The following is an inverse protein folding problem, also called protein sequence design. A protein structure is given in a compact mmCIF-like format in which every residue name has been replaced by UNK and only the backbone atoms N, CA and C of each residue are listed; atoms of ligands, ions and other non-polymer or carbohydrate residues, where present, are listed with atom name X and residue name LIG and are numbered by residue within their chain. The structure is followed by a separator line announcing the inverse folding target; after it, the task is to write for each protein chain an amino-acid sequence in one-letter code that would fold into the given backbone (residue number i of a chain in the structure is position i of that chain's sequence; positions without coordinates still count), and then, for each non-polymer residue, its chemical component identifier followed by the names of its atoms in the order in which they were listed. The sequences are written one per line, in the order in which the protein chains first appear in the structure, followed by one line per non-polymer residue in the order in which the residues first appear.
data_IF_104528854826
#
_entry.id   IF_104528854826
#
_cell.length_a   1.000
_cell.length_b   1.000
_cell.length_c   1.000
_cell.angle_alpha   90.00
_cell.angle_beta   90.00
_cell.angle_gamma   90.00
#
_symmetry.space_group_name_H-M   'P 1'
#
loop_
_entity.id
_entity.type
_entity.pdbx_description
1 polymer ?
#
# COMPACT_ATOMS: atom_id res chain seq x y z
N UNK A 1 -3.00 -20.27 48.35
CA UNK A 1 -4.06 -20.63 48.21
C UNK A 1 -5.08 -19.91 47.03
N UNK A 2 -4.46 -18.08 47.63
CA UNK A 2 -5.20 -17.52 46.25
C UNK A 2 -4.91 -17.89 44.82
N UNK A 3 -3.76 -17.73 44.56
CA UNK A 3 -3.07 -18.07 43.28
C UNK A 3 -3.73 -19.02 42.50
N UNK A 4 -3.70 -20.41 43.45
CA UNK A 4 -4.20 -21.74 42.44
C UNK A 4 -5.67 -21.14 42.20
N UNK A 5 -6.72 -20.80 43.14
CA UNK A 5 -8.09 -20.66 43.50
C UNK A 5 -8.23 -20.04 42.01
N UNK A 6 -7.49 -18.91 41.61
CA UNK A 6 -7.94 -17.73 40.87
C UNK A 6 -7.29 -18.40 39.19
N UNK A 7 -6.18 -19.61 38.78
CA UNK A 7 -5.75 -20.00 37.97
C UNK A 7 -6.98 -21.52 37.79
N UNK A 8 -6.88 -21.85 38.39
CA UNK A 8 -8.17 -23.07 38.40
C UNK A 8 -9.70 -22.42 37.91
N UNK A 9 -10.15 -21.00 37.97
CA UNK A 9 -11.08 -20.50 38.05
C UNK A 9 -11.16 -19.97 36.43
N UNK A 10 -9.75 -19.37 36.23
CA UNK A 10 -9.51 -18.56 34.66
C UNK A 10 -10.02 -19.53 34.45
N UNK A 11 -8.99 -21.09 34.12
CA UNK A 11 -8.96 -22.18 33.62
C UNK A 11 -10.24 -22.94 32.86
N UNK A 12 -11.36 -23.00 33.97
CA UNK A 12 -12.21 -23.09 34.16
C UNK A 12 -13.49 -22.91 33.47
N UNK A 13 -13.66 -21.45 33.50
CA UNK A 13 -14.35 -20.16 32.85
C UNK A 13 -14.03 -20.46 30.93
N UNK A 14 -12.75 -20.15 30.93
CA UNK A 14 -12.20 -20.48 29.34
C UNK A 14 -12.42 -22.01 29.18
N UNK A 15 -12.88 -22.85 29.36
CA UNK A 15 -13.62 -24.11 29.05
C UNK A 15 -14.81 -23.94 28.45
N UNK A 16 -15.50 -23.28 29.34
CA UNK A 16 -17.25 -23.22 29.22
C UNK A 16 -17.88 -21.85 28.54
N UNK A 17 -17.00 -20.65 28.66
CA UNK A 17 -17.02 -19.76 27.79
C UNK A 17 -16.06 -19.37 27.37
N UNK A 18 -15.40 -19.51 26.12
CA UNK A 18 -14.20 -19.08 25.34
C UNK A 18 -14.00 -17.34 25.08
N UNK A 19 -15.14 -16.65 25.38
CA UNK A 19 -15.27 -15.08 24.68
C UNK A 19 -15.10 -14.58 26.10
N UNK A 20 -14.34 -13.36 25.72
CA UNK A 20 -14.53 -12.15 26.68
C UNK A 20 -15.19 -11.61 27.78
N UNK A 21 -15.41 -11.64 28.82
CA UNK A 21 -16.93 -11.08 29.12
C UNK A 21 -17.10 -9.77 28.76
N UNK A 22 -16.59 -8.60 28.02
CA UNK A 22 -17.09 -7.55 27.15
C UNK A 22 -17.33 -7.96 26.07
N UNK A 23 -16.95 -8.63 25.58
CA UNK A 23 -17.76 -9.42 24.29
C UNK A 23 -19.05 -9.84 24.34
N UNK A 24 -19.04 -11.20 25.28
CA UNK A 24 -20.45 -11.01 25.68
C UNK A 24 -21.47 -10.23 26.36
N UNK A 25 -21.36 -9.61 27.06
CA UNK A 25 -22.34 -7.99 27.56
C UNK A 25 -22.61 -7.27 26.07
N UNK A 26 -21.78 -6.92 25.33
CA UNK A 26 -21.66 -6.35 23.89
C UNK A 26 -22.79 -7.12 22.63
N UNK A 27 -22.60 -8.02 23.42
CA UNK A 27 -23.51 -9.83 22.35
C UNK A 27 -25.24 -9.11 23.18
N UNK A 28 -25.11 -8.84 24.12
CA UNK A 28 -26.44 -8.86 25.12
C UNK A 28 -27.18 -7.52 24.73
N UNK A 29 -26.59 -6.08 24.27
CA UNK A 29 -27.08 -5.32 23.98
C UNK A 29 -27.19 -5.00 22.44
N UNK A 30 -26.91 -6.16 21.51
CA UNK A 30 -27.17 -5.89 20.40
C UNK A 30 -25.95 -5.70 19.47
N UNK A 31 -24.85 -5.02 19.94
CA UNK A 31 -23.89 -4.04 19.39
C UNK A 31 -22.61 -5.75 18.96
N UNK A 32 -23.02 -5.83 17.57
CA UNK A 32 -21.46 -6.71 17.37
C UNK A 32 -20.76 -5.64 16.94
N UNK A 33 -19.50 -5.70 17.42
CA UNK A 33 -18.31 -4.54 17.50
C UNK A 33 -17.42 -6.21 16.21
N UNK A 34 -17.51 -5.43 14.85
CA UNK A 34 -16.69 -6.50 14.24
C UNK A 34 -15.19 -6.62 14.75
N UNK A 35 -15.52 -7.60 15.62
CA UNK A 35 -14.13 -8.16 15.63
C UNK A 35 -13.06 -8.28 14.84
N UNK A 36 -11.78 -7.53 14.95
CA UNK A 36 -10.45 -6.98 14.26
C UNK A 36 -9.96 -9.46 13.96
N UNK A 37 -11.16 -10.46 13.49
CA UNK A 37 -10.27 -11.54 13.16
C UNK A 37 -8.58 -11.06 12.47
N UNK A 38 -8.22 -11.45 12.88
CA UNK A 38 -6.57 -11.36 12.25
C UNK A 38 -6.64 -12.38 11.12
N UNK A 39 -7.41 -12.79 10.56
CA UNK A 39 -8.02 -13.51 9.20
C UNK A 39 -8.41 -12.85 8.31
N UNK A 40 -9.35 -11.63 8.86
CA UNK A 40 -10.38 -10.91 7.86
C UNK A 40 -9.62 -10.12 6.77
N UNK A 41 -8.64 -8.84 7.70
CA UNK A 41 -8.27 -7.93 6.80
C UNK A 41 -7.23 -8.57 5.74
N UNK A 42 -6.10 -9.29 6.55
CA UNK A 42 -5.18 -9.71 6.36
C UNK A 42 -5.54 -10.24 4.51
N UNK A 43 -6.50 -11.68 4.52
CA UNK A 43 -7.33 -12.52 3.70
C UNK A 43 -7.42 -11.87 2.53
N UNK A 44 -8.34 -10.42 2.72
CA UNK A 44 -8.62 -9.77 1.37
C UNK A 44 -7.62 -9.48 0.64
N UNK A 45 -6.57 -8.40 1.08
CA UNK A 45 -5.16 -8.17 0.54
C UNK A 45 -4.44 -9.24 0.07
N UNK A 46 -4.35 -10.19 0.18
CA UNK A 46 -3.80 -11.37 -0.15
C UNK A 46 -4.18 -11.68 -1.33
N UNK A 47 -5.42 -12.11 -1.70
CA UNK A 47 -6.22 -12.35 -2.73
C UNK A 47 -5.91 -11.55 -3.84
N UNK A 48 -5.70 -9.89 -3.30
CA UNK A 48 -5.97 -9.54 -4.58
C UNK A 48 -4.21 -8.81 -4.89
N UNK A 49 -4.00 -8.43 -6.52
CA UNK A 49 -2.59 -8.69 -7.22
C UNK A 49 -2.90 -6.69 -7.35
N UNK A 50 -1.20 -6.78 -6.68
CA UNK A 50 -1.14 -4.91 -7.31
C UNK A 50 -1.21 -4.79 -8.57
N UNK A 51 -0.80 -5.56 -9.60
CA UNK A 51 -1.75 -4.88 -10.88
C UNK A 51 -3.45 -4.93 -11.17
N UNK A 52 -3.76 -5.91 -10.18
CA UNK A 52 -5.36 -4.97 -9.88
C UNK A 52 -5.90 -3.73 -9.68
N UNK A 53 -4.59 -3.30 -9.10
CA UNK A 53 -4.69 -1.69 -8.17
C UNK A 53 -4.04 -0.65 -8.45
N UNK A 54 -2.82 -1.07 -9.70
CA UNK A 54 -1.50 0.13 -10.02
C UNK A 54 -2.60 1.24 -11.17
N UNK A 55 -1.98 2.15 -10.77
CA UNK A 55 -2.04 3.05 -11.63
C UNK A 55 -1.15 2.94 -13.08
N UNK A 56 -1.99 2.51 -14.22
CA UNK A 56 -0.89 1.92 -15.32
C UNK A 56 -0.55 3.38 -16.13
N UNK A 57 0.31 3.71 -16.36
CA UNK A 57 1.45 4.54 -17.59
C UNK A 57 1.61 5.38 -16.54
N UNK A 58 1.85 5.85 -15.51
CA UNK A 58 2.37 7.04 -14.60
C UNK A 58 3.08 7.92 -15.25
N UNK A 59 2.78 9.02 -15.11
CA UNK A 59 4.25 10.31 -15.76
C UNK A 59 5.49 9.38 -14.89
N UNK A 60 6.34 9.52 -15.97
CA UNK A 60 7.35 9.08 -15.92
C UNK A 60 8.99 10.35 -16.94
N UNK A 61 9.58 10.36 -15.37
CA UNK A 61 11.11 11.20 -16.19
C UNK A 61 12.12 10.14 -16.65
N UNK A 62 12.39 11.06 -17.64
CA UNK A 62 13.54 10.32 -18.61
C UNK A 62 14.62 10.90 -17.55
N UNK A 63 15.78 9.53 -17.19
CA UNK A 63 17.22 10.20 -16.24
C UNK A 63 17.90 10.70 -16.76
N UNK A 64 18.09 10.90 -18.03
CA UNK A 64 18.88 12.06 -18.81
C UNK A 64 18.75 13.38 -18.59
N UNK A 65 17.04 13.68 -18.53
CA UNK A 65 16.73 15.05 -18.72
C UNK A 65 17.51 16.17 -17.77
N UNK A 66 17.49 17.24 -17.65
CA UNK A 66 17.77 18.17 -16.27
C UNK A 66 16.68 18.17 -15.27
N UNK A 67 17.28 19.22 -14.34
CA UNK A 67 16.44 18.88 -13.15
C UNK A 67 15.18 20.16 -13.58
N UNK A 68 15.79 21.03 -14.36
CA UNK A 68 14.81 22.48 -14.45
C UNK A 68 14.02 21.52 -16.05
N UNK A 69 14.02 21.26 -17.04
CA UNK A 69 13.18 20.33 -17.84
C UNK A 69 12.14 19.17 -17.14
N UNK A 70 12.73 18.86 -16.21
CA UNK A 70 12.00 17.91 -15.14
C UNK A 70 10.93 18.23 -14.51
N UNK A 71 11.01 19.84 -14.08
CA UNK A 71 10.17 20.70 -12.74
C UNK A 71 9.15 21.23 -13.74
N UNK A 72 9.66 21.70 -15.25
CA UNK A 72 8.67 22.00 -16.07
C UNK A 72 7.41 21.21 -16.35
N UNK A 73 7.79 20.29 -16.77
CA UNK A 73 6.97 18.83 -16.98
C UNK A 73 6.44 18.38 -15.61
N UNK A 74 6.49 19.00 -14.62
CA UNK A 74 5.35 17.76 -13.60
C UNK A 74 5.12 19.26 -12.76
N UNK A 75 5.31 20.69 -13.10
CA UNK A 75 4.76 21.68 -11.76
C UNK A 75 2.85 21.77 -11.92
N UNK A 76 2.67 21.46 -12.97
CA UNK A 76 1.17 21.49 -12.70
C UNK A 76 0.34 20.23 -13.11
N UNK A 77 1.23 19.26 -12.47
CA UNK A 77 0.34 17.86 -12.26
C UNK A 77 -0.24 17.65 -10.80
N UNK A 78 -1.22 17.05 -11.03
CA UNK A 78 -1.90 16.59 -9.65
C UNK A 78 -0.67 15.79 -8.88
N UNK A 79 0.19 15.27 -9.15
CA UNK A 79 0.68 14.23 -8.20
C UNK A 79 1.97 14.70 -7.96
N UNK A 80 2.64 13.98 -6.71
CA UNK A 80 4.19 15.47 -6.34
C UNK A 80 5.16 13.96 -6.39
N UNK A 81 5.27 12.46 -6.84
CA UNK A 81 5.81 11.67 -7.07
C UNK A 81 5.67 11.12 -8.35
N UNK A 82 7.36 11.33 -9.18
CA UNK A 82 7.04 10.71 -10.36
C UNK A 82 8.34 9.77 -10.62
N UNK A 83 7.77 8.08 -11.22
CA UNK A 83 9.43 7.29 -11.57
C UNK A 83 10.23 8.04 -12.49
N UNK A 84 11.60 7.61 -12.00
CA UNK A 84 12.85 8.34 -13.26
C UNK A 84 13.21 6.73 -14.13
N UNK A 85 12.57 6.92 -14.69
CA UNK A 85 13.66 5.51 -16.32
C UNK A 85 14.61 6.19 -17.11
N UNK A 86 15.24 4.56 -17.33
CA UNK A 86 16.23 4.88 -18.30
C UNK A 86 15.78 4.63 -19.72
N UNK A 87 16.22 4.60 -20.65
CA UNK A 87 16.13 4.34 -22.09
C UNK A 87 15.69 2.70 -22.32
N UNK A 88 15.70 2.06 -21.46
CA UNK A 88 14.63 0.67 -21.63
C UNK A 88 13.64 0.95 -20.27
N UNK A 89 13.12 1.76 -20.36
CA UNK A 89 11.39 1.59 -19.33
C UNK A 89 12.09 1.25 -17.60
N UNK A 90 13.55 1.44 -17.19
CA UNK A 90 13.55 0.70 -15.97
C UNK A 90 13.64 1.54 -15.16
N UNK A 91 13.15 1.77 -13.99
CA UNK A 91 12.88 2.56 -12.70
C UNK A 91 14.14 2.66 -12.12
N UNK A 92 14.87 3.80 -12.82
CA UNK A 92 16.67 3.78 -11.75
C UNK A 92 15.98 5.02 -10.86
N UNK A 93 15.04 5.47 -10.36
CA UNK A 93 14.96 6.08 -9.46
C UNK A 93 13.61 6.92 -8.93
N UNK A 94 13.09 7.54 -7.79
CA UNK A 94 11.77 8.54 -7.56
C UNK A 94 12.13 9.67 -7.42
N UNK A 95 11.73 10.43 -7.68
CA UNK A 95 11.30 12.00 -7.43
C UNK A 95 10.08 12.83 -7.14
N UNK A 96 10.43 13.29 -5.80
CA UNK A 96 9.34 14.48 -5.74
C UNK A 96 9.51 15.66 -7.09
N UNK A 97 7.94 16.34 -6.89
CA UNK A 97 7.74 17.98 -7.30
C UNK A 97 8.86 18.47 -6.19
N UNK A 98 8.62 18.85 -4.92
CA UNK A 98 9.32 19.27 -3.80
C UNK A 98 10.91 19.02 -3.82
N UNK A 99 11.60 18.18 -4.67
CA UNK A 99 12.90 17.66 -4.47
C UNK A 99 13.63 18.68 -5.91
N UNK A 100 13.04 18.24 -7.12
CA UNK A 100 13.12 19.45 -8.39
C UNK A 100 13.03 20.45 -7.81
N UNK A 101 12.08 21.08 -7.46
CA UNK A 101 11.83 22.69 -7.06
C UNK A 101 12.89 23.10 -6.06
N UNK A 102 13.71 22.44 -5.18
CA UNK A 102 14.58 22.90 -4.07
C UNK A 102 15.60 23.23 -4.81
N UNK A 103 15.93 21.45 -5.29
CA UNK A 103 17.25 21.82 -6.21
C UNK A 103 17.58 22.92 -7.06
N UNK A 104 16.38 23.24 -7.99
CA UNK A 104 16.45 24.52 -8.85
C UNK A 104 16.78 25.98 -8.00
N UNK A 105 16.53 25.68 -6.68
CA UNK A 105 16.91 26.95 -5.90
C UNK A 105 18.28 26.81 -5.37
N UNK A 106 18.46 25.32 -5.37
CA UNK A 106 20.10 25.31 -4.83
C UNK A 106 21.26 25.23 -5.54
N UNK A 107 20.90 25.32 -6.74
CA UNK A 107 21.50 25.38 -8.03
C UNK A 107 21.33 25.57 -9.38
N UNK A 108 21.85 25.36 -10.32
CA UNK A 108 21.02 26.05 -11.76
C UNK A 108 19.86 25.26 -12.07
N UNK A 109 20.14 23.95 -11.71
CA UNK A 109 18.92 23.19 -12.55
C UNK A 109 19.57 22.60 -13.70
N UNK A 110 20.92 22.91 -13.92
CA UNK A 110 21.62 21.74 -15.32
C UNK A 110 22.25 20.05 -14.31
N UNK A 111 22.18 20.19 -13.05
CA UNK A 111 22.16 18.50 -12.98
C UNK A 111 21.10 17.87 -13.53
N UNK A 112 21.55 16.10 -14.16
CA UNK A 112 20.55 15.62 -14.28
C UNK A 112 19.52 14.83 -13.39
N UNK A 113 18.24 14.84 -13.57
CA UNK A 113 17.73 14.12 -12.71
C UNK A 113 18.35 12.79 -12.08
N UNK A 114 18.76 11.59 -12.54
CA UNK A 114 19.26 10.77 -11.79
C UNK A 114 20.00 10.80 -11.18
N UNK A 115 20.70 11.90 -10.69
CA UNK A 115 22.00 12.16 -9.57
C UNK A 115 20.90 12.68 -8.41
N UNK A 116 19.52 13.28 -8.37
CA UNK A 116 19.04 13.87 -7.31
C UNK A 116 18.20 12.69 -7.36
N UNK A 117 17.44 11.64 -8.13
CA UNK A 117 16.66 11.06 -7.71
C UNK A 117 16.74 10.04 -6.18
N UNK A 118 15.94 9.70 -5.89
CA UNK A 118 16.25 8.82 -4.80
C UNK A 118 16.17 7.02 -4.90
N UNK A 119 15.96 6.13 -4.57
CA UNK A 119 16.36 4.90 -5.12
C UNK A 119 15.00 4.04 -4.95
N UNK A 120 14.61 3.80 -5.91
CA UNK A 120 13.00 3.08 -5.88
C UNK A 120 12.99 2.06 -5.44
N UNK A 121 11.66 2.00 -4.21
CA UNK A 121 11.33 1.25 -3.71
C UNK A 121 10.07 0.42 -5.20
N UNK A 122 10.55 -1.20 -5.26
CA UNK A 122 10.05 -1.63 -6.23
C UNK A 122 9.12 -2.82 -5.82
N UNK A 123 7.83 -3.25 -6.87
CA UNK A 123 7.42 -4.44 -6.41
C UNK A 123 6.63 -5.03 -7.56
N UNK A 124 6.58 -6.42 -7.53
CA UNK A 124 6.40 -6.87 -8.54
C UNK A 124 4.61 -6.90 -8.88
N UNK A 125 3.81 -7.16 -10.28
CA UNK A 125 2.79 -6.80 -10.52
C UNK A 125 1.82 -7.76 -10.23
N UNK A 126 3.18 -8.92 -9.85
CA UNK A 126 1.44 -10.45 -9.63
C UNK A 126 1.55 -10.66 -8.18
N UNK A 127 2.85 -9.87 -7.49
CA UNK A 127 2.52 -9.88 -5.68
C UNK A 127 1.24 -9.26 -4.92
N UNK A 128 0.92 -9.85 -3.73
CA UNK A 128 -0.38 -9.04 -3.17
C UNK A 128 -0.73 -8.22 -2.51
N UNK A 129 -1.31 -6.87 -2.53
CA UNK A 129 -1.35 -6.49 -2.42
C UNK A 129 -0.87 -5.93 -0.54
N UNK A 130 -1.55 -7.36 0.17
CA UNK A 130 -0.44 -7.40 1.38
C UNK A 130 1.18 -7.61 1.30
N UNK A 131 1.56 -7.59 0.37
CA UNK A 131 3.36 -7.31 0.53
C UNK A 131 3.37 -6.37 -0.41
N UNK A 132 2.63 -5.52 -0.82
CA UNK A 132 2.67 -3.82 -1.12
C UNK A 132 3.33 -3.58 0.52
N UNK A 133 1.73 -3.74 1.22
CA UNK A 133 1.58 -2.73 2.57
C UNK A 133 3.02 -2.67 3.57
N UNK A 134 3.40 -4.51 3.59
CA UNK A 134 4.63 -4.77 4.24
C UNK A 134 5.75 -3.85 3.75
N UNK A 135 5.94 -3.88 2.22
CA UNK A 135 7.26 -3.28 1.62
C UNK A 135 7.18 -1.87 2.18
N UNK A 136 5.71 -0.94 2.10
CA UNK A 136 5.83 0.26 2.41
C UNK A 136 6.33 0.55 3.71
N UNK A 137 5.95 -0.13 4.44
CA UNK A 137 5.75 -0.46 5.99
C UNK A 137 7.56 -0.40 6.23
N UNK A 138 7.85 -1.26 5.87
CA UNK A 138 9.67 -1.51 5.88
C UNK A 138 10.54 -0.39 5.45
N UNK A 139 10.28 0.05 3.95
CA UNK A 139 10.62 1.16 3.60
C UNK A 139 10.47 2.39 3.93
N UNK A 140 9.65 2.82 5.14
CA UNK A 140 8.87 3.90 5.07
C UNK A 140 8.56 5.04 4.00
N UNK A 141 8.06 3.81 3.16
CA UNK A 141 7.28 5.14 2.02
C UNK A 141 6.15 4.66 1.46
N UNK A 142 5.16 5.16 1.13
CA UNK A 142 3.78 5.78 1.11
C UNK A 142 3.37 4.94 -0.72
N UNK A 143 4.50 4.49 -1.32
CA UNK A 143 4.53 4.19 -2.87
C UNK A 143 5.68 3.50 -3.26
N UNK A 144 5.22 2.66 -3.91
CA UNK A 144 6.20 1.43 -4.50
C UNK A 144 6.28 1.80 -6.28
N UNK A 145 6.99 1.68 -7.24
CA UNK A 145 7.66 1.31 -8.58
C UNK A 145 6.71 -0.09 -8.71
N UNK A 146 6.28 0.09 -9.27
CA UNK A 146 5.47 -1.56 -9.75
C UNK A 146 5.74 -1.94 -11.16
N UNK A 147 6.88 -3.41 -11.30
CA UNK A 147 7.66 -3.81 -11.99
C UNK A 147 6.94 -4.95 -12.80
N UNK A 148 7.47 -5.77 -13.90
CA UNK A 148 7.20 -6.66 -14.27
C UNK A 148 8.43 -8.01 -14.10
N UNK A 149 7.70 -9.20 -14.22
CA UNK A 149 9.51 -10.37 -13.82
C UNK A 149 9.67 -10.54 -15.18
N UNK A 150 10.85 -10.16 -15.32
CA UNK A 150 11.59 -10.57 -16.49
C UNK A 150 13.05 -9.78 -16.30
N UNK A 151 14.27 -10.06 -17.30
CA UNK A 151 15.59 -9.59 -17.32
C UNK A 151 15.39 -7.98 -16.95
N UNK A 152 14.43 -7.51 -18.00
CA UNK A 152 14.16 -6.00 -18.55
C UNK A 152 13.81 -5.10 -16.86
N UNK A 153 12.77 -5.88 -16.48
CA UNK A 153 12.21 -5.53 -15.08
C UNK A 153 11.71 -4.03 -15.54
N UNK A 154 10.96 -4.07 -16.36
CA UNK A 154 9.79 -2.61 -16.64
C UNK A 154 9.07 -1.95 -15.92
N UNK A 155 8.99 -0.64 -15.90
CA UNK A 155 8.04 -0.14 -15.23
C UNK A 155 7.00 -0.32 -15.83
N UNK A 156 5.92 -1.16 -15.30
CA UNK A 156 4.48 -0.81 -15.59
C UNK A 156 3.39 -0.02 -14.67
N UNK A 157 3.67 0.66 -13.44
CA UNK A 157 3.30 1.08 -12.75
C UNK A 157 3.33 2.06 -11.49
N UNK A 158 2.75 2.71 -10.90
CA UNK A 158 3.04 2.65 -9.24
C UNK A 158 1.77 2.45 -8.72
N UNK A 159 2.03 1.78 -7.12
CA UNK A 159 0.66 1.44 -6.14
C UNK A 159 1.48 2.57 -5.22
N UNK A 160 0.27 3.32 -4.56
CA UNK A 160 0.48 3.90 -3.20
C UNK A 160 -0.89 3.33 -2.47
N UNK A 161 -0.64 3.76 -1.21
CA UNK A 161 -1.54 3.45 0.09
C UNK A 161 -2.72 4.26 0.04
N UNK A 162 -2.97 5.23 -0.85
CA UNK A 162 -4.10 5.27 -1.31
C UNK A 162 -4.91 4.47 -2.11
N UNK A 163 -4.77 3.80 -3.12
CA UNK A 163 -4.31 2.83 -4.51
C UNK A 163 -4.98 1.90 -3.48
N UNK A 164 -4.50 1.11 -2.41
CA UNK A 164 -4.60 -0.13 -1.80
C UNK A 164 -5.97 0.13 -1.13
N UNK A 165 -5.99 1.03 -0.10
CA UNK A 165 -7.42 1.37 0.31
C UNK A 165 -8.77 1.68 -0.69
N UNK A 166 -8.46 2.27 -1.61
CA UNK A 166 -9.47 1.84 -2.21
C UNK A 166 -10.04 0.31 -3.09
N UNK A 167 -9.19 -0.25 -3.72
CA UNK A 167 -8.88 -1.60 -4.01
C UNK A 167 -9.68 -2.54 -2.28
N UNK A 168 -9.58 -2.22 -1.60
CA UNK A 168 -9.67 -3.10 -0.32
C UNK A 168 -11.46 -2.24 -0.40
N UNK A 169 -11.92 -1.12 -0.12
CA UNK A 169 -12.82 -0.48 -0.11
C UNK A 169 -13.76 -1.34 -1.35
N UNK A 170 -13.37 -1.56 -2.76
CA UNK A 170 -14.44 -1.92 -3.39
C UNK A 170 -14.66 -3.36 -3.29
N UNK A 171 -13.55 -4.32 -2.65
CA UNK A 171 -13.84 -5.83 -2.35
C UNK A 171 -14.42 -5.83 -1.60
N UNK A 172 -14.77 -4.90 -0.36
CA UNK A 172 -15.94 -5.20 0.60
C UNK A 172 -17.02 -4.46 -0.25
N UNK A 173 -17.01 -3.95 -0.50
CA UNK A 173 -18.45 -3.26 -1.48
C UNK A 173 -19.24 -4.45 -1.86
N UNK A 174 -18.24 -5.41 -3.44
CA UNK A 174 -18.50 -6.14 -4.09
C UNK A 174 -19.13 -7.28 -3.06
N UNK A 175 -18.17 -8.19 -2.25
CA UNK A 175 -18.88 -9.18 -0.96
C UNK A 175 -19.82 -8.55 -0.07
N UNK A 176 -20.44 -7.40 -0.01
CA UNK A 176 -21.91 -6.83 1.10
C UNK A 176 -22.54 -6.91 0.06
N UNK A 177 -22.48 -6.70 -1.21
CA UNK A 177 -23.89 -6.97 -1.99
C UNK A 177 -24.19 -8.15 -2.89
N UNK A 178 -23.37 -9.35 -2.73
CA UNK A 178 -23.50 -10.65 -2.64
C UNK A 178 -24.03 -11.32 -1.43
N UNK A 179 -24.41 -10.56 -0.27
CA UNK A 179 -25.15 -11.41 0.89
C UNK A 179 -26.43 -10.39 0.63
N UNK A 180 -26.89 -9.55 0.21
CA UNK A 180 -28.29 -9.38 -0.04
C UNK A 180 -29.16 -10.04 -1.06
N UNK A 181 -28.63 -11.07 -1.84
CA UNK A 181 -29.40 -11.79 -2.76
C UNK A 181 -30.02 -12.81 -2.31
N UNK A 182 -29.92 -13.29 -1.04
CA UNK A 182 -30.36 -14.70 -0.90
C UNK A 182 -30.87 -14.81 0.40
N UNK A 183 -32.38 -14.92 -0.10
CA UNK A 183 -33.50 -15.65 0.57
C UNK A 183 -34.76 -15.21 -0.51
N UNK A 184 -35.50 -16.22 -0.62
CA UNK A 184 -37.34 -16.17 -0.36
C UNK A 184 -37.10 -17.34 0.68
#
# INVERSE_FOLDING_TARGET
PLMIANMTAYGLARKFRPVPIYEALLEQDDIFLPHPSKKGIGHALDQISVASAIRRSPETLAAGITVAEAYERVRDQEFSTFPVVDENNRCVGMITEMRLRRTLVDNDGSMNVRSIALKPQTIFSDQSLSKAVLKMNDSRTRQLAVIERGEDRELVGIITMSDIVRSQAEAIKERGNIDVTVTP
#
